data_IF_021833435910
#
_entry.id   IF_021833435910
#
_cell.length_a   1.000
_cell.length_b   1.000
_cell.length_c   1.000
_cell.angle_alpha   90.00
_cell.angle_beta   90.00
_cell.angle_gamma   90.00
#
_symmetry.space_group_name_H-M   'P 1'
#
loop_
_entity.id
_entity.type
_entity.pdbx_description
1 polymer ?
#
# COMPACT_ATOMS: atom_id res chain seq x y z
N UNK A 1 19.11 17.60 -11.01
CA UNK A 1 19.01 16.27 -11.75
C UNK A 1 17.31 15.79 -12.03
N UNK A 2 17.05 15.55 -13.20
CA UNK A 2 15.67 15.24 -13.59
C UNK A 2 14.45 14.67 -12.31
N UNK A 3 13.70 14.31 -12.32
CA UNK A 3 13.07 13.83 -11.37
C UNK A 3 12.24 12.71 -12.21
N UNK A 4 12.63 11.44 -11.80
CA UNK A 4 11.57 10.46 -12.43
C UNK A 4 10.48 10.26 -12.49
N UNK A 5 9.77 10.78 -11.47
CA UNK A 5 8.30 11.13 -11.32
C UNK A 5 7.85 12.62 -10.69
N UNK A 6 6.36 13.19 -10.66
CA UNK A 6 6.28 13.83 -10.64
C UNK A 6 5.65 13.96 -9.28
N UNK A 7 5.50 15.08 -8.54
CA UNK A 7 5.10 15.24 -7.24
C UNK A 7 3.40 14.65 -6.87
N UNK A 8 2.57 15.22 -8.10
CA UNK A 8 1.58 14.81 -8.72
C UNK A 8 1.30 13.59 -8.12
N UNK A 9 2.07 13.04 -9.59
CA UNK A 9 2.02 11.27 -9.18
C UNK A 9 2.14 10.81 -8.12
N UNK A 10 2.84 10.88 -7.37
CA UNK A 10 3.22 10.35 -6.08
C UNK A 10 2.22 10.87 -5.26
N UNK A 11 1.86 11.99 -5.06
CA UNK A 11 0.63 11.87 -4.83
C UNK A 11 -0.91 11.20 -4.85
N UNK A 12 -0.93 11.09 -6.04
CA UNK A 12 -2.09 10.02 -6.47
C UNK A 12 -1.42 8.15 -6.00
N UNK A 13 -0.70 8.44 -6.32
CA UNK A 13 -0.09 7.11 -5.52
C UNK A 13 -1.00 6.48 -3.79
N UNK A 14 0.11 7.30 -3.52
CA UNK A 14 -0.50 7.58 -2.08
C UNK A 14 -1.53 7.88 -1.44
N UNK A 15 -2.43 8.59 -2.49
CA UNK A 15 -3.53 9.26 -1.58
C UNK A 15 -4.90 8.36 -2.48
N UNK A 16 -4.96 8.30 -3.40
CA UNK A 16 -5.78 7.23 -4.32
C UNK A 16 -5.95 6.10 -5.06
N UNK A 17 -4.65 5.40 -4.66
CA UNK A 17 -4.72 4.12 -4.84
C UNK A 17 -5.21 3.58 -3.32
N UNK A 18 -6.40 2.68 -3.50
CA UNK A 18 -6.95 1.84 -2.21
C UNK A 18 -6.18 0.87 -1.59
N UNK A 19 -5.63 0.73 -0.86
CA UNK A 19 -5.40 -0.13 -0.08
C UNK A 19 -5.89 -1.57 0.21
N UNK A 20 -7.15 -1.34 0.47
CA UNK A 20 -7.94 -2.22 0.46
C UNK A 20 -7.94 -3.57 -0.89
N UNK A 21 -7.81 -2.77 -2.11
CA UNK A 21 -7.68 -3.13 -3.40
C UNK A 21 -6.32 -3.35 -3.69
N UNK A 22 -5.24 -2.80 -2.92
CA UNK A 22 -3.70 -2.74 -3.48
C UNK A 22 -3.82 -4.43 -2.98
N UNK A 23 -3.59 -4.53 -1.26
CA UNK A 23 -3.85 -5.47 -0.82
C UNK A 23 -4.58 -7.33 -1.56
N UNK A 24 -6.03 -7.05 -2.00
CA UNK A 24 -6.36 -7.87 -3.09
C UNK A 24 -5.91 -8.46 -3.87
N UNK A 25 -5.22 -7.17 -4.62
CA UNK A 25 -5.06 -7.25 -6.28
C UNK A 25 -3.04 -7.94 -5.73
N UNK A 26 -2.40 -7.96 -4.98
CA UNK A 26 -1.32 -8.49 -4.74
C UNK A 26 -1.12 -9.67 -4.15
N UNK A 27 -2.56 -10.64 -3.66
CA UNK A 27 -2.81 -11.54 -3.15
C UNK A 27 -2.63 -11.55 -1.77
N UNK A 28 -2.74 -10.62 -1.07
CA UNK A 28 -1.61 -10.51 -0.18
C UNK A 28 -3.09 -11.11 1.12
N UNK A 29 -1.99 -11.58 2.28
CA UNK A 29 -2.85 -11.89 3.03
C UNK A 29 -3.84 -11.07 4.20
N UNK A 30 -5.03 -10.95 4.52
CA UNK A 30 -5.79 -10.07 5.05
C UNK A 30 -7.12 -10.80 5.26
N UNK A 31 -7.59 -10.15 6.35
CA UNK A 31 -9.09 -10.55 6.28
C UNK A 31 -10.02 -9.20 7.57
N UNK A 32 -11.32 -9.10 6.84
CA UNK A 32 -12.05 -8.37 8.06
C UNK A 32 -12.65 -8.86 9.62
N UNK A 33 -12.31 -8.63 10.38
CA UNK A 33 -12.82 -9.04 11.27
C UNK A 33 -13.55 -7.50 12.18
N UNK A 34 -15.19 -7.49 12.79
CA UNK A 34 -15.82 -6.25 12.75
C UNK A 34 -15.83 -5.41 12.59
N UNK A 35 -15.73 -5.75 10.82
CA UNK A 35 -15.86 -3.93 10.12
C UNK A 35 -13.96 -3.62 10.23
N UNK A 36 -12.71 -4.05 10.61
CA UNK A 36 -11.76 -3.73 10.69
C UNK A 36 -11.03 -4.47 9.60
N UNK A 37 -10.28 -4.20 8.99
CA UNK A 37 -9.12 -4.95 8.21
C UNK A 37 -7.95 -5.35 8.79
N UNK A 38 -8.14 -6.49 8.81
CA UNK A 38 -6.39 -7.24 9.08
C UNK A 38 -5.48 -7.62 8.18
N UNK A 39 -4.08 -7.52 7.89
CA UNK A 39 -3.31 -7.75 7.26
C UNK A 39 -2.06 -8.34 7.82
N UNK A 40 -1.32 -9.30 7.35
CA UNK A 40 -0.23 -9.75 7.81
C UNK A 40 1.13 -8.59 7.16
N UNK A 41 1.64 -8.12 8.20
CA UNK A 41 2.42 -7.22 8.15
C UNK A 41 3.89 -7.74 7.56
N UNK A 42 4.16 -6.93 6.33
CA UNK A 42 5.08 -7.61 5.42
C UNK A 42 6.19 -7.52 6.14
N UNK A 43 6.83 -6.69 7.00
CA UNK A 43 8.24 -6.70 7.74
C UNK A 43 8.30 -7.40 8.67
N UNK A 44 6.93 -7.61 9.38
CA UNK A 44 7.40 -8.62 10.29
C UNK A 44 6.10 -9.71 10.77
N UNK A 45 5.57 -9.98 9.67
CA UNK A 45 4.58 -11.16 10.01
C UNK A 45 3.43 -11.42 10.66
N UNK A 46 3.80 -9.73 11.76
CA UNK A 46 2.60 -10.14 12.99
C UNK A 46 1.22 -9.77 11.93
N UNK A 47 -0.27 -10.50 12.78
CA UNK A 47 -1.17 -9.40 12.25
C UNK A 47 -2.06 -8.62 12.59
N UNK A 48 -1.40 -7.53 13.19
CA UNK A 48 -1.91 -6.84 14.29
C UNK A 48 -1.83 -5.62 13.73
N UNK A 49 -2.85 -4.98 13.07
CA UNK A 49 -2.58 -4.06 11.85
C UNK A 49 -3.99 -3.31 12.20
N UNK A 50 -4.00 -2.21 11.81
CA UNK A 50 -5.50 -1.61 11.46
C UNK A 50 -5.07 -0.55 9.72
N UNK A 51 -6.58 -0.29 9.48
CA UNK A 51 -6.23 0.27 8.27
C UNK A 51 -7.24 1.94 8.84
N UNK A 52 -6.73 3.07 8.10
CA UNK A 52 -7.02 4.53 8.23
C UNK A 52 -7.69 4.63 6.91
N UNK A 53 -8.59 5.00 6.86
CA UNK A 53 -9.52 4.87 5.85
C UNK A 53 -9.28 6.65 5.11
N UNK A 54 -9.24 7.45 5.89
CA UNK A 54 -8.79 8.77 5.87
C UNK A 54 -8.04 9.22 4.83
N UNK A 55 -6.81 8.46 5.60
CA UNK A 55 -5.41 8.87 5.52
C UNK A 55 -4.83 7.97 4.13
N UNK A 56 -5.29 6.75 3.84
CA UNK A 56 -5.05 5.56 3.16
C UNK A 56 -3.73 5.00 3.65
N UNK A 57 -3.60 4.65 5.25
CA UNK A 57 -2.79 4.46 5.80
C UNK A 57 -3.12 3.15 6.40
N UNK A 58 -2.42 1.60 6.32
CA UNK A 58 -2.47 1.02 6.95
C UNK A 58 -1.59 0.74 8.18
N UNK A 59 -1.30 0.38 9.12
CA UNK A 59 -0.36 0.21 10.45
C UNK A 59 -0.29 -0.96 11.31
N UNK A 60 0.61 -1.54 11.26
CA UNK A 60 1.29 -2.53 12.32
C UNK A 60 1.88 -2.33 13.87
N UNK A 61 0.58 -2.59 14.38
CA UNK A 61 1.25 -2.04 16.23
C UNK A 61 1.98 -2.66 16.55
N UNK A 62 2.40 -3.97 15.98
CA UNK A 62 3.73 -5.07 16.49
C UNK A 62 4.99 -4.00 16.29
N UNK A 63 5.59 -3.46 14.83
CA UNK A 63 6.26 -3.40 14.90
C UNK A 63 6.33 -1.76 14.44
N UNK A 64 5.38 -1.37 14.85
CA UNK A 64 4.80 0.63 15.00
C UNK A 64 4.94 0.77 13.49
N UNK A 65 4.94 0.43 12.54
CA UNK A 65 5.16 0.98 11.28
C UNK A 65 3.92 1.33 9.96
N UNK A 66 3.86 2.55 9.94
CA UNK A 66 2.58 2.65 8.93
C UNK A 66 2.83 2.60 7.47
N UNK A 67 2.13 2.34 6.34
CA UNK A 67 2.55 1.83 5.53
C UNK A 67 1.66 2.81 4.32
N UNK A 68 2.09 3.55 3.48
CA UNK A 68 1.30 4.02 2.55
C UNK A 68 1.06 3.05 0.91
N UNK A 69 0.23 3.17 0.03
CA UNK A 69 0.64 2.32 -0.70
C UNK A 69 2.02 2.26 -1.66
N UNK A 70 2.93 3.07 -1.41
CA UNK A 70 3.74 2.87 -1.72
C UNK A 70 5.36 2.13 -0.53
N UNK A 71 4.90 2.47 0.38
CA UNK A 71 5.70 2.00 1.05
C UNK A 71 4.76 0.23 1.16
N UNK A 72 3.74 0.19 1.25
CA UNK A 72 3.46 -1.15 1.04
C UNK A 72 4.00 -1.85 0.36
N UNK A 73 3.94 -1.44 -0.85
CA UNK A 73 4.18 -2.43 -2.05
C UNK A 73 5.79 -2.53 -2.00
N UNK A 74 6.48 -1.70 -1.62
CA UNK A 74 8.48 -2.13 -1.40
C UNK A 74 8.22 -3.50 -0.64
N UNK A 75 7.68 -3.09 0.40
CA UNK A 75 7.55 -4.38 1.75
C UNK A 75 7.24 -5.63 1.03
N UNK A 76 6.24 -5.11 0.30
CA UNK A 76 5.29 -6.95 0.30
C UNK A 76 5.78 -7.54 -1.18
N UNK A 77 7.06 -6.62 -2.29
CA UNK A 77 7.29 -7.26 -2.88
C UNK A 77 8.69 -7.23 -3.45
N UNK A 78 9.48 -7.00 -2.08
CA UNK A 78 10.54 -6.31 -1.96
C UNK A 78 11.41 -6.04 -3.08
N UNK A 79 10.96 -4.77 -3.29
CA UNK A 79 11.76 -3.63 -4.34
C UNK A 79 11.46 -2.32 -3.92
N UNK A 80 12.43 -1.51 -4.46
CA UNK A 80 13.08 -0.91 -4.21
C UNK A 80 11.70 0.63 -4.52
N UNK A 81 11.91 2.07 -4.31
CA UNK A 81 10.94 3.24 -4.40
C UNK A 81 10.65 3.37 -5.69
N UNK A 82 11.62 3.15 -6.77
CA UNK A 82 11.44 3.27 -8.27
C UNK A 82 10.83 2.12 -8.77
N UNK A 83 10.75 1.11 -8.40
CA UNK A 83 10.32 -0.06 -8.77
C UNK A 83 8.28 -0.49 -8.68
N UNK A 84 8.54 -0.20 -7.17
CA UNK A 84 7.13 0.21 -6.86
C UNK A 84 6.46 1.06 -7.14
N UNK A 85 6.45 2.36 -7.76
CA UNK A 85 5.97 3.44 -8.00
C UNK A 85 5.65 3.02 -9.57
N UNK A 86 6.44 2.11 -10.52
CA UNK A 86 6.25 1.61 -12.00
C UNK A 86 5.46 0.89 -11.85
N UNK A 87 5.48 0.27 -10.48
CA UNK A 87 4.51 -1.23 -10.83
C UNK A 87 3.17 -0.53 -10.39
N UNK A 88 2.96 0.21 -9.96
CA UNK A 88 1.61 1.01 -8.94
C UNK A 88 0.83 2.07 -10.40
N UNK A 89 2.15 2.65 -11.30
CA UNK A 89 1.75 3.30 -12.33
C UNK A 89 1.00 1.61 -13.32
N UNK A 90 1.81 1.41 -13.22
CA UNK A 90 1.32 0.29 -14.64
C UNK A 90 -0.49 -0.36 -14.12
N UNK A 91 -0.73 -0.36 -12.75
CA UNK A 91 -1.74 -0.91 -12.33
C UNK A 91 -2.67 -0.08 -12.92
N UNK A 92 -2.61 1.79 -12.15
CA UNK A 92 -3.19 2.63 -12.00
C UNK A 92 -3.81 2.85 -14.08
N UNK A 93 -2.46 2.78 -14.68
CA UNK A 93 -3.27 2.92 -15.92
C UNK A 93 -4.16 1.87 -16.73
N UNK A 94 -4.47 0.21 -16.37
CA UNK A 94 -5.26 -0.39 -16.62
C UNK A 94 -6.84 -0.68 -15.65
N UNK A 95 -6.49 0.15 -14.37
CA UNK A 95 -7.70 -0.02 -13.93
C UNK A 95 -8.45 1.30 -12.79
N UNK A 96 -9.81 1.66 -13.02
CA UNK A 96 -9.91 2.63 -12.33
C UNK A 96 -10.24 1.86 -10.78
N UNK A 97 -9.37 2.80 -9.47
CA UNK A 97 -9.12 1.89 -8.40
C UNK A 97 -10.12 2.83 -7.67
N UNK A 98 -10.86 3.80 -8.13
CA UNK A 98 -11.86 4.48 -6.85
C UNK A 98 -13.03 4.34 -7.16
#
# INVERSE_FOLDING_TARGET
MARRFTDQQLWQLRNEVSLPWLLQHLGWPHRRRDGQLIFVCPRCGESRSDLNPQENLVRCFHCQTNFNPIDFTMAARDCDFVEAVHYLLSLTDRHHIR
#
